data_IF_535637921732
#
_entry.id   IF_535637921732
#
_cell.length_a   1.000
_cell.length_b   1.000
_cell.length_c   1.000
_cell.angle_alpha   90.00
_cell.angle_beta   90.00
_cell.angle_gamma   90.00
#
_symmetry.space_group_name_H-M   'P 1'
#
loop_
_entity.id
_entity.type
_entity.pdbx_description
1 polymer ?
#
# COMPACT_ATOMS: atom_id res chain seq x y z
N UNK A 1 -15.23 12.82 19.46
CA UNK A 1 -14.07 12.18 21.08
C UNK A 1 -14.29 10.99 21.38
N UNK A 2 -15.13 10.70 21.84
CA UNK A 2 -14.77 9.05 22.74
C UNK A 2 -13.86 7.78 21.39
N UNK A 3 -13.64 7.99 20.32
CA UNK A 3 -12.78 6.66 19.84
C UNK A 3 -11.16 7.37 19.84
N UNK A 4 -10.95 8.59 20.15
CA UNK A 4 -9.36 8.69 20.22
C UNK A 4 -8.65 8.16 21.18
N UNK A 5 -9.45 7.96 22.82
CA UNK A 5 -9.03 7.36 24.21
C UNK A 5 -8.82 5.91 23.82
N UNK A 6 -9.81 5.61 23.36
CA UNK A 6 -9.47 4.11 23.31
C UNK A 6 -8.36 3.61 22.09
N UNK A 7 -8.81 4.72 21.22
CA UNK A 7 -7.52 4.78 20.21
C UNK A 7 -6.23 4.33 20.29
N UNK A 8 -5.89 5.21 22.02
CA UNK A 8 -4.45 5.72 22.00
C UNK A 8 -4.35 4.50 22.86
N UNK A 9 -4.93 3.52 23.85
CA UNK A 9 -4.70 2.49 24.83
C UNK A 9 -5.19 1.46 24.02
N UNK A 10 -5.34 1.36 22.95
CA UNK A 10 -5.08 -0.28 22.05
C UNK A 10 -3.37 -0.24 21.27
N UNK A 11 -3.29 1.06 20.77
CA UNK A 11 -2.04 1.11 19.82
C UNK A 11 -0.90 1.01 20.60
N UNK A 12 -0.94 1.85 22.21
CA UNK A 12 0.18 1.73 23.14
C UNK A 12 0.31 0.28 23.74
N UNK A 13 -1.14 -0.29 23.67
CA UNK A 13 -0.98 -1.92 24.61
C UNK A 13 -0.86 -2.90 24.34
N UNK A 14 -0.83 -3.09 22.69
CA UNK A 14 -0.67 -4.08 21.82
C UNK A 14 0.37 -4.32 20.93
N UNK A 15 1.17 -5.34 20.70
CA UNK A 15 1.96 -5.60 19.94
C UNK A 15 1.13 -6.25 18.70
N UNK A 16 1.19 -6.02 17.54
CA UNK A 16 1.10 -7.12 16.92
C UNK A 16 -0.46 -6.93 16.11
N UNK A 17 -1.55 -7.68 15.58
CA UNK A 17 -2.35 -6.99 14.74
C UNK A 17 -3.79 -6.66 15.00
N UNK A 18 -4.03 -6.22 16.72
CA UNK A 18 -4.68 -5.32 16.99
C UNK A 18 -4.71 -3.92 16.72
N UNK A 19 -2.94 -3.58 17.32
CA UNK A 19 -2.52 -1.95 17.58
C UNK A 19 -2.64 -1.80 16.14
N UNK A 20 -2.37 -2.81 15.05
CA UNK A 20 -2.66 -2.19 13.65
C UNK A 20 -4.50 -2.18 13.29
N UNK A 21 -4.90 -2.90 13.12
CA UNK A 21 -6.32 -3.04 12.93
C UNK A 21 -6.90 -1.82 13.15
N UNK A 22 -6.71 -1.58 15.07
CA UNK A 22 -7.61 -0.63 15.52
C UNK A 22 -7.06 0.67 15.05
N UNK A 23 -5.87 0.98 14.35
CA UNK A 23 -5.51 2.43 13.64
C UNK A 23 -6.31 2.48 12.39
N UNK A 24 -6.25 1.11 11.66
CA UNK A 24 -6.60 1.71 10.32
C UNK A 24 -8.15 1.20 10.56
N UNK A 25 -9.10 1.32 11.47
CA UNK A 25 -10.72 1.25 11.83
C UNK A 25 -10.63 2.88 11.68
N UNK A 26 -9.62 3.25 12.83
CA UNK A 26 -9.53 4.91 13.08
C UNK A 26 -9.72 5.77 12.03
N UNK A 27 -8.53 5.43 11.16
CA UNK A 27 -8.09 5.95 9.56
C UNK A 27 -9.64 5.54 8.53
N UNK A 28 -10.25 4.25 8.33
CA UNK A 28 -11.44 4.41 8.23
C UNK A 28 -12.48 4.89 8.17
N UNK A 29 -12.95 4.81 9.60
CA UNK A 29 -13.93 5.88 10.25
C UNK A 29 -13.89 7.32 9.65
N UNK A 30 -12.30 7.78 9.88
CA UNK A 30 -12.19 9.04 9.13
C UNK A 30 -12.80 9.51 7.84
N UNK A 31 -12.37 8.71 6.78
CA UNK A 31 -13.08 8.44 5.58
C UNK A 31 -14.21 8.91 5.33
N UNK A 32 -14.97 8.03 6.24
CA UNK A 32 -16.65 7.75 5.81
C UNK A 32 -17.40 9.05 7.02
N UNK A 33 -16.55 9.80 7.78
CA UNK A 33 -16.88 10.74 8.76
C UNK A 33 -16.82 12.20 7.37
N UNK A 34 -16.12 11.83 6.72
CA UNK A 34 -15.65 12.89 5.77
C UNK A 34 -16.69 13.65 4.32
N UNK A 35 -16.77 11.55 4.00
CA UNK A 35 -17.73 11.18 2.88
C UNK A 35 -19.38 11.36 3.36
N UNK A 36 -19.36 11.43 4.64
CA UNK A 36 -21.17 12.06 5.20
C UNK A 36 -20.69 13.57 5.44
N UNK A 37 -19.98 13.91 6.01
CA UNK A 37 -19.68 15.77 5.95
C UNK A 37 -19.64 16.23 4.73
N UNK A 38 -19.13 15.84 3.88
CA UNK A 38 -19.37 16.20 2.02
C UNK A 38 -21.30 16.08 1.16
N UNK A 39 -21.78 15.07 1.93
CA UNK A 39 -23.13 14.52 1.61
C UNK A 39 -22.78 13.46 0.65
N UNK A 40 -24.00 12.89 0.10
CA UNK A 40 -24.77 11.53 -0.71
C UNK A 40 -23.73 11.73 -1.91
N UNK A 41 -23.43 12.50 -2.21
CA UNK A 41 -22.88 12.71 -3.60
C UNK A 41 -21.01 12.73 -4.05
N UNK A 42 -20.16 13.10 -2.70
CA UNK A 42 -19.29 13.15 -1.98
C UNK A 42 -18.33 12.00 -2.78
N UNK A 43 -17.04 12.41 -3.15
CA UNK A 43 -16.17 11.71 -3.79
C UNK A 43 -14.56 12.02 -3.06
N UNK A 44 -13.63 11.10 -2.59
CA UNK A 44 -12.80 11.38 -2.19
C UNK A 44 -11.74 10.45 -2.60
N UNK A 45 -10.65 11.26 -2.42
CA UNK A 45 -9.17 10.62 -2.80
C UNK A 45 -8.21 10.10 -1.50
N UNK A 46 -8.32 8.68 -1.34
CA UNK A 46 -7.44 8.39 0.15
C UNK A 46 -6.14 8.07 -0.68
N UNK A 47 -5.19 9.34 -0.16
CA UNK A 47 -3.52 8.78 -0.48
C UNK A 47 -2.96 8.42 0.81
N UNK A 48 -2.61 7.13 0.60
CA UNK A 48 -1.49 6.32 1.62
C UNK A 48 -0.52 5.08 0.73
N UNK A 49 0.29 5.13 1.32
CA UNK A 49 0.82 3.91 1.43
C UNK A 49 0.28 2.46 0.80
N UNK A 50 1.16 1.84 -0.11
CA UNK A 50 0.49 0.34 -0.53
C UNK A 50 -0.22 -0.62 0.48
N UNK A 51 0.54 -1.09 1.55
CA UNK A 51 0.13 -1.38 2.79
C UNK A 51 -1.28 -1.19 3.18
N UNK A 52 -1.85 0.60 2.94
CA UNK A 52 -2.99 0.80 3.80
C UNK A 52 -4.04 0.72 2.35
N UNK A 53 -3.69 1.09 1.18
CA UNK A 53 -4.78 1.24 -0.02
C UNK A 53 -5.23 -0.12 -0.88
N UNK A 54 -4.23 -1.21 -0.85
CA UNK A 54 -4.77 -2.17 -1.50
C UNK A 54 -5.83 -3.04 -1.00
N UNK A 55 -6.51 -4.29 -1.31
CA UNK A 55 -7.09 -5.16 -0.49
C UNK A 55 -6.00 -6.07 0.03
N UNK A 56 -6.30 -5.63 1.17
CA UNK A 56 -5.13 -6.46 2.37
C UNK A 56 -5.16 -8.61 2.35
N UNK A 57 -6.86 -8.98 1.75
CA UNK A 57 -7.36 -10.12 1.60
C UNK A 57 -6.02 -11.08 0.29
N UNK A 58 -5.26 -10.02 -0.21
CA UNK A 58 -4.56 -10.58 -1.33
C UNK A 58 -3.29 -10.01 -1.37
N UNK A 59 -2.70 -10.40 0.20
CA UNK A 59 -1.71 -10.02 0.67
C UNK A 59 -1.16 -11.01 2.15
N UNK A 60 0.21 -10.77 2.18
CA UNK A 60 0.48 -11.31 3.64
C UNK A 60 -0.64 -10.68 5.00
N UNK A 61 -1.08 -9.44 4.99
CA UNK A 61 -1.61 -9.09 5.58
C UNK A 61 -3.14 -10.55 6.41
N UNK A 62 -3.72 -11.09 5.09
CA UNK A 62 -4.95 -11.75 5.49
C UNK A 62 -3.79 -12.99 6.40
N UNK A 63 -3.19 -13.51 6.51
CA UNK A 63 -2.53 -14.32 6.85
C UNK A 63 -2.37 -13.94 8.42
N UNK A 64 -2.05 -12.35 8.87
CA UNK A 64 -1.52 -11.77 9.97
C UNK A 64 -3.15 -11.49 10.62
N UNK A 65 -4.39 -11.63 9.62
CA UNK A 65 -5.61 -10.90 10.19
C UNK A 65 -5.46 -9.35 9.88
N UNK A 66 -4.80 -8.66 9.52
CA UNK A 66 -4.73 -7.34 9.71
C UNK A 66 -5.69 -6.91 8.01
N UNK A 67 -6.16 -5.72 8.55
CA UNK A 67 -7.20 -5.01 7.50
C UNK A 67 -6.57 -3.96 6.55
N UNK A 68 -6.92 -3.24 6.29
CA UNK A 68 -6.16 -2.06 5.84
C UNK A 68 -7.59 -1.17 5.12
N UNK A 69 -7.46 0.18 4.81
CA UNK A 69 -8.39 1.34 4.13
C UNK A 69 -9.13 0.50 3.05
N UNK A 70 -8.75 -0.10 2.08
CA UNK A 70 -8.85 -0.41 0.82
C UNK A 70 -9.70 -1.61 1.20
N UNK A 71 -9.24 -2.74 1.62
CA UNK A 71 -10.30 -3.96 2.48
C UNK A 71 -11.46 -3.16 2.70
N UNK A 72 -11.66 -2.14 4.20
CA UNK A 72 -12.29 -1.97 4.61
C UNK A 72 -13.56 -1.30 3.98
N UNK A 73 -12.81 -0.15 3.04
CA UNK A 73 -13.89 0.81 2.24
C UNK A 73 -14.44 -0.06 1.18
N UNK A 74 -13.97 -1.04 0.31
CA UNK A 74 -14.52 -2.48 -0.29
C UNK A 74 -15.89 -3.41 0.48
N UNK A 75 -15.36 -3.91 1.67
CA UNK A 75 -16.06 -4.18 2.38
C UNK A 75 -17.68 -3.22 2.84
N UNK A 76 -17.34 -2.01 2.82
CA UNK A 76 -18.37 -1.13 3.53
C UNK A 76 -19.60 -0.76 2.19
N UNK A 77 -18.71 -0.13 1.06
CA UNK A 77 -19.29 0.67 0.23
C UNK A 77 -19.28 -0.30 -1.04
N UNK A 78 -19.02 -1.65 -1.51
CA UNK A 78 -18.63 -1.96 -2.50
C UNK A 78 -17.93 -2.24 -3.72
N UNK A 79 -17.26 -3.07 -3.87
CA UNK A 79 -16.45 -2.74 -5.40
C UNK A 79 -16.27 -1.81 -5.84
N UNK A 80 -17.11 -2.58 -6.64
CA UNK A 80 -17.92 -1.57 -8.04
C UNK A 80 -17.81 0.62 -7.53
N UNK A 81 -18.16 0.80 -6.18
CA UNK A 81 -17.49 1.97 -5.78
C UNK A 81 -16.38 2.65 -5.25
N UNK A 82 -14.92 1.63 -4.76
CA UNK A 82 -13.92 1.87 -4.57
C UNK A 82 -13.16 1.59 -5.45
N UNK A 83 -11.98 2.35 -6.11
CA UNK A 83 -10.79 2.25 -6.89
C UNK A 83 -9.74 2.09 -6.54
N UNK A 84 -8.70 1.20 -6.25
CA UNK A 84 -7.60 0.82 -5.52
C UNK A 84 -6.28 0.48 -6.26
N UNK A 85 -5.62 1.64 -6.66
CA UNK A 85 -4.25 2.27 -7.21
C UNK A 85 -3.60 1.78 -6.43
N UNK A 86 -2.24 0.82 -6.87
CA UNK A 86 -0.88 0.42 -6.47
C UNK A 86 0.23 1.39 -7.48
N UNK A 87 1.35 1.67 -6.48
CA UNK A 87 2.53 1.94 -7.07
C UNK A 87 3.51 1.21 -7.21
N UNK A 88 4.72 0.91 -7.52
CA UNK A 88 5.50 0.10 -7.72
C UNK A 88 7.29 0.64 -8.47
N UNK A 89 8.28 0.16 -8.08
CA UNK A 89 9.63 0.56 -8.81
C UNK A 89 9.83 -0.08 -8.49
N UNK A 90 10.74 -0.85 -9.79
CA UNK A 90 12.28 -1.79 -10.23
C UNK A 90 13.41 -0.99 -9.52
N UNK A 91 14.01 0.01 -9.56
CA UNK A 91 14.94 0.47 -9.01
C UNK A 91 14.69 1.83 -8.57
N UNK A 92 15.69 2.71 -7.66
CA UNK A 92 15.57 3.96 -7.80
C UNK A 92 16.44 4.48 -6.41
N UNK A 93 15.81 5.66 -6.10
CA UNK A 93 15.89 6.39 -4.65
C UNK A 93 14.79 6.92 -3.94
N UNK A 94 15.00 6.78 -2.34
CA UNK A 94 13.87 6.86 -1.57
C UNK A 94 14.15 8.12 -0.68
N UNK A 95 13.47 8.99 -0.11
CA UNK A 95 13.63 9.12 1.40
C UNK A 95 13.34 8.54 2.26
N UNK A 96 13.65 7.51 2.84
CA UNK A 96 13.11 7.09 4.73
C UNK A 96 14.42 7.83 6.05
N UNK A 97 14.14 6.95 6.77
CA UNK A 97 15.18 6.86 8.13
C UNK A 97 15.59 5.70 8.13
N UNK A 98 16.83 5.23 8.88
CA UNK A 98 17.62 3.80 9.32
C UNK A 98 16.57 3.12 10.48
N UNK A 99 15.76 3.98 10.95
CA UNK A 99 15.03 3.65 12.01
C UNK A 99 14.17 4.37 12.55
N UNK A 100 13.37 4.29 13.66
CA UNK A 100 12.30 4.85 13.92
C UNK A 100 12.78 6.39 14.61
N UNK A 101 12.40 7.49 14.17
CA UNK A 101 12.90 8.65 14.85
C UNK A 101 14.64 9.05 14.54
N UNK A 102 14.83 8.15 13.10
CA UNK A 102 16.04 8.56 12.33
C UNK A 102 16.07 9.84 11.70
N UNK A 103 17.15 10.67 11.46
CA UNK A 103 16.76 11.79 10.64
C UNK A 103 16.72 10.57 8.63
N UNK A 104 15.38 11.84 8.38
CA UNK A 104 15.80 11.23 6.64
C UNK A 104 16.47 11.67 6.43
N UNK A 105 16.78 10.33 4.89
CA UNK A 105 17.99 10.32 4.31
C UNK A 105 18.10 9.29 2.72
N UNK A 106 18.16 10.47 2.07
CA UNK A 106 18.25 9.75 0.56
C UNK A 106 18.93 8.13 0.50
N UNK A 107 18.43 6.90 0.18
CA UNK A 107 18.45 5.96 0.29
C UNK A 107 18.51 4.99 -1.03
N UNK A 108 19.25 4.56 -1.22
CA UNK A 108 18.97 3.23 -2.96
C UNK A 108 18.42 2.51 -2.64
N UNK A 109 17.26 2.38 -3.75
CA UNK A 109 16.86 1.03 -4.03
C UNK A 109 17.64 0.44 -4.73
N UNK A 110 17.57 -0.97 -4.50
CA UNK A 110 18.33 -1.71 -5.33
C UNK A 110 17.28 -2.25 -6.28
N UNK A 111 18.09 -3.20 -7.90
CA UNK A 111 17.45 -4.00 -8.52
C UNK A 111 15.83 -4.94 -7.84
N UNK A 112 14.64 -4.67 -8.24
CA UNK A 112 13.97 -5.71 -7.54
C UNK A 112 14.41 -6.94 -7.95
N UNK A 113 14.27 -7.74 -6.78
CA UNK A 113 14.55 -9.24 -6.80
C UNK A 113 13.52 -10.51 -7.80
N UNK A 114 14.16 -11.02 -8.37
CA UNK A 114 13.81 -11.70 -8.96
C UNK A 114 12.34 -12.96 -8.85
N UNK A 115 11.09 -12.74 -9.69
CA UNK A 115 9.84 -13.23 -9.31
C UNK A 115 9.00 -12.58 -8.70
N UNK A 116 9.62 -11.19 -8.27
CA UNK A 116 9.10 -9.81 -7.87
C UNK A 116 7.74 -9.55 -9.56
N UNK A 117 6.92 -8.89 -9.43
CA UNK A 117 5.96 -8.06 -10.48
C UNK A 117 7.03 -6.65 -10.65
N UNK A 118 7.77 -6.33 -9.68
CA UNK A 118 8.46 -5.26 -10.07
C UNK A 118 9.87 -5.85 -11.30
N UNK A 119 10.27 -7.10 -10.84
CA UNK A 119 11.05 -7.64 -12.07
C UNK A 119 10.83 -8.11 -13.27
N UNK A 120 9.51 -8.55 -13.50
CA UNK A 120 8.90 -9.18 -14.64
C UNK A 120 7.89 -7.84 -15.30
N UNK A 121 7.87 -6.72 -14.68
CA UNK A 121 7.22 -5.16 -14.96
C UNK A 121 9.01 -4.56 -16.15
N UNK A 122 9.76 -4.56 -15.43
CA UNK A 122 11.05 -4.18 -15.54
C UNK A 122 11.75 -4.64 -17.10
N UNK A 123 10.78 -5.90 -17.82
CA UNK A 123 11.04 -6.33 -18.96
C UNK A 123 10.40 -5.78 -20.26
N UNK A 124 9.44 -5.11 -19.86
CA UNK A 124 8.53 -3.82 -20.73
C UNK A 124 9.89 -2.68 -20.90
N UNK A 125 9.64 -2.14 -22.76
CA UNK A 125 10.98 -1.26 -22.91
C UNK A 125 10.34 0.50 -21.71
N UNK A 126 8.76 -0.09 -21.99
CA UNK A 126 8.77 1.69 -21.44
C UNK A 126 9.20 1.79 -19.88
N UNK A 127 9.56 3.33 -19.85
CA UNK A 127 10.00 3.44 -18.44
C UNK A 127 9.28 3.94 -17.44
N UNK A 128 8.10 4.43 -17.65
CA UNK A 128 6.79 4.22 -16.60
C UNK A 128 5.96 4.01 -17.77
N UNK A 129 4.71 3.07 -16.78
CA UNK A 129 3.55 2.62 -17.46
C UNK A 129 2.73 2.78 -16.27
N UNK A 130 0.98 2.11 -17.10
CA UNK A 130 0.06 1.66 -15.68
C UNK A 130 -0.76 0.47 -16.35
N UNK A 131 -1.41 -0.19 -15.42
CA UNK A 131 -1.81 -1.47 -16.38
C UNK A 131 -3.47 -1.42 -15.14
N UNK A 132 -4.56 -1.10 -16.16
CA UNK A 132 -5.72 -1.37 -15.45
C UNK A 132 -6.06 -2.94 -15.28
N UNK A 133 -6.63 -3.71 -14.32
CA UNK A 133 -7.16 -4.83 -14.28
C UNK A 133 -8.60 -5.21 -14.35
N UNK A 134 -8.68 -6.42 -15.35
CA UNK A 134 -10.39 -6.82 -15.45
C UNK A 134 -10.49 -8.13 -15.44
N UNK A 135 -11.97 -8.60 -15.50
CA UNK A 135 -12.03 -9.70 -15.24
C UNK A 135 -11.21 -10.58 -15.58
N UNK A 136 -10.98 -10.39 -16.74
CA UNK A 136 -9.64 -11.97 -17.09
C UNK A 136 -8.52 -12.13 -16.50
N UNK A 137 -8.06 -10.79 -16.17
CA UNK A 137 -7.23 -10.65 -15.22
C UNK A 137 -7.09 -11.27 -13.72
N UNK A 138 -8.31 -11.90 -13.73
CA UNK A 138 -9.06 -12.03 -12.15
C UNK A 138 -9.16 -13.68 -12.37
N UNK A 139 -9.31 -14.32 -13.70
CA UNK A 139 -9.63 -15.45 -13.83
C UNK A 139 -8.24 -16.90 -13.00
N UNK A 140 -8.75 -17.37 -12.08
CA UNK A 140 -8.17 -18.46 -11.13
C UNK A 140 -6.85 -18.99 -11.99
N UNK A 141 -6.74 -19.18 -13.30
CA UNK A 141 -5.60 -19.54 -13.85
C UNK A 141 -3.95 -18.82 -14.10
N UNK A 142 -4.77 -17.26 -14.16
CA UNK A 142 -3.49 -15.99 -13.72
C UNK A 142 -3.85 -15.36 -12.32
N UNK A 143 -4.28 -15.44 -10.99
CA UNK A 143 -3.91 -15.48 -10.23
C UNK A 143 -2.73 -16.49 -9.49
N UNK A 144 -1.19 -15.13 -9.40
CA UNK A 144 -0.10 -15.87 -9.13
C UNK A 144 0.40 -14.87 -7.58
N UNK A 145 0.73 -15.54 -6.14
CA UNK A 145 1.34 -15.02 -5.57
C UNK A 145 2.65 -14.43 -6.34
N UNK A 146 3.04 -12.83 -5.96
CA UNK A 146 4.18 -12.74 -6.11
C UNK A 146 4.46 -11.65 -5.34
N UNK A 147 6.14 -11.84 -5.12
CA UNK A 147 6.69 -10.06 -4.08
C UNK A 147 6.01 -8.96 -5.06
N UNK A 148 5.48 -8.14 -4.17
CA UNK A 148 5.28 -6.63 -3.98
C UNK A 148 6.15 -5.98 -2.95
N UNK A 149 7.26 -4.92 -4.20
CA UNK A 149 8.19 -4.12 -2.84
C UNK A 149 7.06 -2.73 -2.22
N UNK A 150 7.06 -2.78 -1.11
CA UNK A 150 6.84 -2.07 -0.11
C UNK A 150 7.39 -1.27 1.05
N UNK A 151 7.98 -0.14 0.21
CA UNK A 151 9.62 0.71 1.42
C UNK A 151 8.76 1.30 1.67
N UNK A 152 8.36 1.38 3.19
CA UNK A 152 7.98 2.17 3.95
C UNK A 152 8.74 3.63 4.66
N UNK A 153 8.65 4.27 5.69
CA UNK A 153 9.22 5.38 6.23
C UNK A 153 10.16 4.96 7.08
N UNK A 154 11.05 3.65 7.49
CA UNK A 154 11.48 3.30 7.51
C UNK A 154 12.74 2.09 6.64
N UNK A 155 13.42 2.65 5.90
CA UNK A 155 13.95 1.43 5.19
C UNK A 155 15.56 1.11 5.59
N UNK A 156 16.01 0.12 4.74
CA UNK A 156 17.67 -0.64 5.39
C UNK A 156 17.67 -0.99 3.59
N UNK A 157 18.78 -0.74 2.79
CA UNK A 157 19.07 -1.28 1.05
C UNK A 157 19.43 -2.59 1.21
N UNK A 158 20.26 -2.74 2.38
CA UNK A 158 21.03 -4.22 2.47
C UNK A 158 19.94 -5.59 3.00
N UNK A 159 18.92 -5.12 3.27
CA UNK A 159 17.81 -5.90 3.43
C UNK A 159 16.42 -5.73 3.08
N UNK A 160 16.91 -5.23 1.55
CA UNK A 160 15.47 -5.12 0.76
C UNK A 160 14.68 -6.11 0.05
N UNK A 161 15.18 -7.36 0.23
CA UNK A 161 14.09 -8.56 0.11
C UNK A 161 13.36 -8.74 1.47
N UNK A 162 13.65 -8.33 2.27
CA UNK A 162 12.34 -8.41 3.14
C UNK A 162 10.91 -7.07 3.09
N UNK A 163 11.09 -6.26 1.87
CA UNK A 163 10.10 -5.28 1.53
C UNK A 163 9.42 -5.69 0.83
N UNK A 164 9.75 -7.45 0.30
CA UNK A 164 8.63 -8.11 -0.64
C UNK A 164 7.03 -8.62 -0.45
N UNK A 165 6.07 -7.57 -0.54
CA UNK A 165 4.87 -8.41 0.27
C UNK A 165 4.41 -9.41 -0.85
N UNK A 166 3.84 -10.92 -0.29
CA UNK A 166 3.47 -11.86 -1.02
C UNK A 166 2.23 -11.10 -1.27
N UNK A 167 1.76 -11.14 -2.35
CA UNK A 167 0.88 -10.35 -3.13
C UNK A 167 0.25 -11.35 -4.55
N UNK A 168 -1.32 -10.95 -4.22
CA UNK A 168 -2.30 -11.16 -5.44
C UNK A 168 -2.25 -9.98 -6.38
N UNK A 169 -1.52 -9.35 -7.26
CA UNK A 169 -1.60 -8.76 -7.94
C UNK A 169 -2.90 -7.66 -8.11
N UNK A 170 -3.88 -8.32 -9.10
CA UNK A 170 -5.02 -8.35 -10.04
C UNK A 170 -6.22 -8.29 -9.16
N UNK A 171 -5.85 -8.56 -7.80
CA UNK A 171 -6.94 -9.21 -6.92
C UNK A 171 -6.68 -7.86 -5.95
N UNK A 172 -5.28 -7.52 -5.57
CA UNK A 172 -5.16 -6.23 -4.35
C UNK A 172 -5.31 -4.90 -5.01
N UNK A 173 -5.14 -4.81 -6.02
CA UNK A 173 -5.05 -3.62 -6.83
C UNK A 173 -6.04 -3.99 -8.08
N UNK A 174 -7.03 -2.71 -8.59
CA UNK A 174 -7.63 -2.46 -9.67
C UNK A 174 -6.60 -1.54 -11.05
N UNK A 175 -5.54 -1.14 -10.40
CA UNK A 175 -4.65 -0.75 -11.16
C UNK A 175 -3.73 -0.37 -10.43
N UNK A 176 -2.05 -0.90 -11.16
CA UNK A 176 -1.00 -0.89 -10.94
C UNK A 176 0.36 0.32 -11.92
N UNK A 177 0.68 0.96 -10.88
CA UNK A 177 1.59 2.36 -11.69
C UNK A 177 2.74 1.82 -11.33
N UNK A 178 3.92 1.84 -12.51
CA UNK A 178 5.39 1.02 -12.52
C UNK A 178 5.77 2.60 -13.16
N UNK A 179 7.44 2.21 -12.34
CA UNK A 179 7.94 3.38 -12.70
C UNK A 179 9.07 1.94 -12.65
N UNK A 180 10.30 1.98 -13.79
CA UNK A 180 11.70 1.46 -13.93
C UNK A 180 12.50 2.00 -12.98
N UNK A 181 12.22 3.51 -12.84
CA UNK A 181 13.32 4.21 -11.94
C UNK A 181 12.83 5.34 -11.41
N UNK A 182 12.92 5.61 -9.97
CA UNK A 182 12.69 6.64 -9.52
C UNK A 182 13.48 7.46 -8.83
N UNK A 183 13.45 8.57 -8.44
CA UNK A 183 14.24 9.87 -7.75
C UNK A 183 13.61 9.90 -6.54
N UNK A 184 15.00 9.86 -5.36
CA UNK A 184 14.08 10.60 -4.19
C UNK A 184 13.19 11.98 -3.96
N UNK A 185 12.50 11.48 -3.97
CA UNK A 185 11.58 13.02 -3.53
C UNK A 185 12.87 14.02 -2.92
N UNK A 186 11.77 15.20 -3.46
CA UNK A 186 12.51 16.73 -3.23
C UNK A 186 11.55 17.39 -2.10
N UNK A 187 11.93 17.50 -0.98
CA UNK A 187 11.29 18.78 0.13
C UNK A 187 11.12 19.92 -0.63
N UNK A 188 10.02 20.36 -0.84
CA UNK A 188 9.39 21.63 -1.51
C UNK A 188 9.54 22.39 -0.45
N UNK A 189 10.40 23.54 -1.28
CA UNK A 189 10.82 24.93 -0.02
C UNK A 189 9.63 25.51 0.18
N UNK A 190 9.25 25.63 1.54
CA UNK A 190 8.20 26.41 1.78
C UNK A 190 8.50 27.86 1.41
#
# INVERSE_FOLDING_TARGET
MQNAEEFYRESLASDGPASWNSRVHHMHATVNDLLAFYGDHAKGIVWAHNTHIGDAKYSSMQKREEKNIGQLSREDMGADKVLLIGFTTFEGKVIAGSGWGSPMQEMSIPPAIPNSIEYRLNKIADEKFYMIFDQKDREEKNLKIMGNRAVGVVYNPTRDERQFVPTVIPMRYDALFFFKKTTALKVLEK
#
